data_IF_987454850045
#
_entry.id   IF_987454850045
#
_cell.length_a   1.000
_cell.length_b   1.000
_cell.length_c   1.000
_cell.angle_alpha   90.00
_cell.angle_beta   90.00
_cell.angle_gamma   90.00
#
_symmetry.space_group_name_H-M   'P 1'
#
loop_
_entity.id
_entity.type
_entity.pdbx_description
1 polymer ?
#
# COMPACT_ATOMS: atom_id res chain seq x y z
N UNK A 1 -1.77 -15.01 6.18
CA UNK A 1 -1.09 -13.70 5.83
C UNK A 1 0.34 -14.27 4.96
N UNK A 2 0.66 -13.35 4.18
CA UNK A 2 1.90 -13.80 3.70
C UNK A 2 2.95 -11.89 3.43
N UNK A 3 3.81 -11.72 4.00
CA UNK A 3 4.21 -10.20 3.47
C UNK A 3 5.69 -10.52 3.39
N UNK A 4 5.73 -10.24 2.23
CA UNK A 4 7.26 -10.43 1.72
C UNK A 4 8.21 -8.84 1.49
N UNK A 5 8.77 -9.10 2.49
CA UNK A 5 9.43 -7.68 2.19
C UNK A 5 11.31 -7.31 1.34
N UNK A 6 11.46 -6.62 0.48
CA UNK A 6 12.48 -6.67 0.09
C UNK A 6 13.11 -5.15 0.45
N UNK A 7 14.26 -4.46 0.70
CA UNK A 7 14.71 -3.74 1.05
C UNK A 7 15.75 -2.91 -0.03
N UNK A 8 16.27 -2.14 -0.34
CA UNK A 8 17.14 -1.86 -1.80
C UNK A 8 17.47 -0.19 -1.21
N UNK A 9 17.81 0.30 -0.38
CA UNK A 9 17.63 1.29 0.15
C UNK A 9 19.26 1.32 1.28
N UNK A 10 20.30 1.95 1.35
CA UNK A 10 20.95 2.56 1.99
C UNK A 10 20.41 2.67 3.40
N UNK A 11 19.39 4.00 3.18
CA UNK A 11 18.76 4.55 4.40
C UNK A 11 18.24 3.67 5.05
N UNK A 12 18.16 3.64 6.52
CA UNK A 12 17.06 2.72 7.40
C UNK A 12 16.33 3.46 7.84
N UNK A 13 15.25 3.07 8.43
CA UNK A 13 14.01 3.17 9.62
C UNK A 13 15.00 2.78 11.26
N UNK A 14 14.79 3.79 11.75
CA UNK A 14 14.98 3.44 13.58
C UNK A 14 14.02 2.56 14.15
N UNK A 15 13.19 2.22 13.45
CA UNK A 15 11.88 1.38 14.15
C UNK A 15 11.77 0.06 13.66
N UNK A 16 11.14 -0.67 14.12
CA UNK A 16 10.55 -1.78 13.05
C UNK A 16 9.46 -1.54 12.27
N UNK A 17 10.02 -1.31 11.34
CA UNK A 17 9.38 -1.42 10.28
C UNK A 17 8.39 -2.25 9.46
N UNK A 18 8.44 -3.33 9.97
CA UNK A 18 8.23 -4.61 9.28
C UNK A 18 6.94 -5.05 10.14
N UNK A 19 7.23 -5.18 11.55
CA UNK A 19 6.15 -5.19 12.41
C UNK A 19 5.15 -4.13 12.04
N UNK A 20 5.50 -2.68 11.55
CA UNK A 20 4.61 -1.71 11.63
C UNK A 20 3.74 -2.00 10.57
N UNK A 21 3.96 -2.06 9.75
CA UNK A 21 3.72 -2.35 8.45
C UNK A 21 2.70 -3.76 8.06
N UNK A 22 3.01 -4.22 8.66
CA UNK A 22 1.69 -5.53 8.55
C UNK A 22 0.89 -5.48 9.55
N UNK A 23 0.87 -4.42 10.51
CA UNK A 23 0.14 -4.05 11.55
C UNK A 23 -1.24 -2.82 10.62
N UNK A 24 -0.51 -2.11 9.94
CA UNK A 24 -1.44 -1.20 9.14
C UNK A 24 -2.08 -1.24 8.16
N UNK A 25 -1.16 -2.79 7.54
CA UNK A 25 -1.84 -3.62 6.26
C UNK A 25 -3.33 -4.31 7.09
N UNK A 26 -2.77 -5.38 7.79
CA UNK A 26 -4.12 -5.85 8.67
C UNK A 26 -5.30 -4.99 9.08
N UNK A 27 -4.77 -3.80 9.44
CA UNK A 27 -5.97 -2.86 9.63
C UNK A 27 -6.75 -2.15 8.64
N UNK A 28 -6.08 -2.21 7.54
CA UNK A 28 -6.53 -1.58 6.31
C UNK A 28 -7.35 -3.04 5.39
N UNK A 29 -6.74 -4.03 5.65
CA UNK A 29 -7.71 -5.44 5.27
C UNK A 29 -9.05 -5.51 5.62
N UNK A 30 -8.93 -5.64 7.05
CA UNK A 30 -10.29 -5.33 7.75
C UNK A 30 -11.21 -4.26 7.64
N UNK A 31 -10.54 -3.42 7.66
CA UNK A 31 -11.19 -2.93 7.32
C UNK A 31 -12.31 -2.21 6.08
N UNK A 32 -11.48 -2.67 5.32
CA UNK A 32 -12.37 -2.98 3.94
C UNK A 32 -13.19 -4.06 3.86
N UNK A 33 -13.06 -4.92 4.50
CA UNK A 33 -13.97 -6.39 4.57
C UNK A 33 -13.42 -7.69 3.79
N UNK A 34 -11.82 -7.56 3.22
CA UNK A 34 -11.70 -8.60 2.58
C UNK A 34 -11.41 -9.67 3.38
N UNK A 35 -12.37 -10.57 2.61
CA UNK A 35 -12.32 -11.97 3.10
C UNK A 35 -11.48 -13.22 3.09
N UNK A 36 -9.89 -12.95 2.50
CA UNK A 36 -9.36 -14.43 1.74
C UNK A 36 -7.98 -13.51 2.80
N UNK A 37 -7.24 -14.58 3.58
CA UNK A 37 -6.44 -14.35 3.67
C UNK A 37 -5.45 -13.89 2.10
N UNK A 38 -4.58 -12.79 2.63
CA UNK A 38 -3.31 -12.24 1.43
C UNK A 38 -2.07 -12.48 1.35
N UNK A 39 -1.55 -12.64 0.14
CA UNK A 39 0.06 -12.25 -0.02
C UNK A 39 0.49 -10.88 -0.74
N UNK A 40 1.06 -10.19 -0.16
CA UNK A 40 1.46 -8.76 -0.50
C UNK A 40 2.97 -9.01 -0.72
N UNK A 41 3.41 -8.22 -1.81
CA UNK A 41 5.16 -8.03 -1.84
C UNK A 41 5.41 -6.72 -1.67
N UNK A 42 6.44 -6.08 -0.54
CA UNK A 42 6.83 -4.95 -0.22
C UNK A 42 8.39 -4.17 -0.72
N UNK A 43 8.25 -3.35 -1.56
CA UNK A 43 9.75 -3.17 -1.77
C UNK A 43 10.11 -1.95 -1.25
N UNK A 44 10.73 -1.64 -0.21
CA UNK A 44 11.78 -0.27 0.32
C UNK A 44 12.80 -0.09 -0.81
N UNK A 45 12.52 1.53 -1.06
CA UNK A 45 13.67 1.54 -1.95
C UNK A 45 13.79 3.44 -1.89
N UNK A 46 14.52 4.05 -2.59
CA UNK A 46 15.18 5.33 -2.45
C UNK A 46 14.72 6.30 -3.82
N UNK A 47 14.76 7.57 -3.49
CA UNK A 47 14.28 7.90 -4.97
C UNK A 47 14.81 7.43 -5.80
N UNK A 48 15.76 7.35 -5.93
CA UNK A 48 16.43 6.55 -7.20
C UNK A 48 15.75 5.36 -8.04
N UNK A 49 15.69 4.73 -7.11
CA UNK A 49 14.94 3.19 -7.44
C UNK A 49 13.80 3.40 -7.81
N UNK A 50 12.85 4.35 -7.06
CA UNK A 50 11.38 4.18 -7.15
C UNK A 50 11.40 5.48 -8.78
N UNK A 51 11.79 6.35 -8.83
CA UNK A 51 12.12 7.60 -10.22
C UNK A 51 12.26 5.79 -11.46
N UNK A 52 13.05 5.59 -10.75
CA UNK A 52 13.27 4.11 -12.71
C UNK A 52 11.99 3.48 -12.88
N UNK A 53 11.49 2.95 -12.01
CA UNK A 53 10.34 2.17 -11.76
C UNK A 53 9.30 2.88 -12.30
N UNK A 54 8.97 4.20 -12.49
CA UNK A 54 8.09 5.16 -11.94
C UNK A 54 8.08 5.22 -13.55
N UNK A 55 9.20 5.98 -14.21
CA UNK A 55 9.46 6.14 -15.78
C UNK A 55 9.34 5.10 -16.56
N UNK A 56 9.57 3.50 -16.07
CA UNK A 56 9.47 2.10 -16.91
C UNK A 56 7.81 2.11 -17.58
N UNK A 57 7.06 2.07 -15.91
CA UNK A 57 5.67 1.68 -15.94
C UNK A 57 4.57 2.31 -16.35
N UNK A 58 4.69 3.57 -15.42
CA UNK A 58 4.17 4.75 -15.51
C UNK A 58 4.26 6.15 -16.92
N UNK A 59 5.69 6.19 -17.30
CA UNK A 59 5.69 6.89 -18.01
C UNK A 59 6.49 7.85 -17.07
N UNK A 60 6.15 8.65 -16.03
CA UNK A 60 6.28 9.71 -15.31
C UNK A 60 7.61 10.10 -14.97
N UNK A 61 9.00 10.29 -15.40
CA UNK A 61 10.36 10.71 -15.01
C UNK A 61 10.65 11.74 -14.05
N UNK A 62 9.99 11.58 -13.12
CA UNK A 62 10.79 11.46 -11.88
C UNK A 62 9.87 10.86 -10.48
N UNK A 63 10.61 10.93 -9.45
CA UNK A 63 10.37 9.94 -8.30
C UNK A 63 9.44 10.03 -7.23
N UNK A 64 8.18 9.40 -7.04
CA UNK A 64 7.15 9.48 -6.32
C UNK A 64 7.54 9.03 -4.76
N UNK A 65 6.59 9.44 -4.28
CA UNK A 65 5.99 8.48 -2.46
C UNK A 65 5.96 7.16 -2.28
N UNK A 66 4.93 6.62 -3.38
CA UNK A 66 4.58 5.45 -3.52
C UNK A 66 4.17 4.81 -4.45
N UNK A 67 4.57 3.18 -4.88
CA UNK A 67 3.48 3.10 -6.22
C UNK A 67 2.61 1.40 -5.67
N UNK A 68 1.71 1.09 -5.73
CA UNK A 68 0.85 0.44 -5.90
C UNK A 68 0.39 -0.84 -7.50
N UNK A 69 0.43 -1.56 -7.22
CA UNK A 69 0.54 -2.77 -8.37
C UNK A 69 -0.17 -3.73 -8.18
N UNK A 70 -1.89 -3.49 -8.43
CA UNK A 70 -2.64 -4.19 -7.88
C UNK A 70 -2.63 -5.85 -8.74
N UNK A 71 -2.87 -6.65 -8.82
CA UNK A 71 -2.87 -7.77 -9.29
C UNK A 71 -4.48 -8.01 -9.88
N UNK A 72 -5.23 -7.73 -9.08
CA UNK A 72 -6.94 -7.61 -9.41
C UNK A 72 -7.04 -6.66 -9.58
N UNK A 73 -8.56 -6.86 -10.74
CA UNK A 73 -9.34 -5.83 -11.10
C UNK A 73 -10.82 -5.95 -10.64
N UNK A 74 -11.21 -4.69 -9.80
CA UNK A 74 -12.54 -4.45 -8.78
C UNK A 74 -13.54 -3.61 -9.84
N UNK A 75 -14.95 -4.30 -10.12
CA UNK A 75 -15.35 -3.43 -10.98
C UNK A 75 -16.51 -2.35 -9.54
N UNK A 76 -15.84 -2.23 -8.43
CA UNK A 76 -16.43 -1.91 -7.42
C UNK A 76 -15.50 -1.53 -6.23
N UNK A 77 -14.90 -1.37 -6.26
CA UNK A 77 -13.68 -0.86 -4.88
C UNK A 77 -14.18 -1.65 -3.84
N UNK A 78 -13.09 -2.41 -3.56
CA UNK A 78 -13.26 -3.48 -1.91
C UNK A 78 -14.73 -4.39 -2.64
N UNK A 79 -14.96 -4.76 -3.38
CA UNK A 79 -15.96 -5.92 -3.84
C UNK A 79 -15.19 -6.70 -4.28
N UNK A 80 -14.96 -7.98 -3.12
CA UNK A 80 -13.96 -8.88 -3.37
C UNK A 80 -14.70 -10.18 -3.95
N UNK A 81 -16.39 -9.83 -4.53
CA UNK A 81 -17.05 -11.02 -4.35
C UNK A 81 -17.03 -11.58 -6.32
N UNK A 82 -16.97 -12.93 -6.09
CA UNK A 82 -16.81 -13.59 -7.50
C UNK A 82 -15.34 -13.24 -8.14
N UNK A 83 -14.00 -13.11 -7.27
CA UNK A 83 -12.79 -12.90 -7.37
C UNK A 83 -12.49 -14.68 -7.73
N UNK A 84 -12.71 -15.58 -6.98
CA UNK A 84 -12.62 -16.80 -7.17
C UNK A 84 -13.12 -17.55 -8.43
N UNK A 85 -14.10 -16.50 -9.01
CA UNK A 85 -14.39 -17.00 -10.63
C UNK A 85 -13.86 -16.35 -11.17
N UNK A 86 -13.42 -14.74 -11.44
CA UNK A 86 -13.07 -14.08 -12.37
C UNK A 86 -11.29 -14.06 -12.51
N UNK A 87 -10.80 -14.56 -11.49
CA UNK A 87 -9.41 -14.51 -11.47
C UNK A 87 -8.41 -15.47 -10.90
N UNK A 88 -8.93 -16.59 -11.19
CA UNK A 88 -8.14 -17.94 -11.06
C UNK A 88 -6.76 -17.48 -10.79
N UNK A 89 -6.13 -16.92 -10.93
CA UNK A 89 -4.90 -16.68 -11.27
C UNK A 89 -4.36 -15.24 -10.16
N UNK A 90 -5.43 -14.91 -9.60
CA UNK A 90 -5.21 -14.45 -8.75
C UNK A 90 -4.83 -14.98 -6.76
N UNK A 91 -5.25 -15.95 -7.06
CA UNK A 91 -4.76 -17.13 -6.10
C UNK A 91 -3.57 -17.98 -6.12
N UNK A 92 -2.69 -17.76 -5.08
CA UNK A 92 -1.74 -18.92 -4.94
C UNK A 92 -2.35 -20.18 -4.94
N UNK A 93 -1.22 -20.97 -5.96
CA UNK A 93 -1.81 -22.23 -5.94
C UNK A 93 -1.66 -23.04 -5.02
N UNK A 94 -0.88 -23.04 -4.24
CA UNK A 94 -0.41 -23.95 -3.19
C UNK A 94 -1.48 -23.35 -2.06
N UNK A 95 -1.04 -22.35 -1.81
CA UNK A 95 -1.42 -22.11 -0.14
C UNK A 95 -2.90 -21.04 -0.21
N UNK A 96 -3.51 -20.75 -1.64
CA UNK A 96 -4.78 -20.48 -1.34
C UNK A 96 -4.82 -19.00 -1.20
N UNK A 97 -3.75 -18.31 -1.43
CA UNK A 97 -3.79 -17.10 -0.51
C UNK A 97 -4.19 -15.63 -1.89
N UNK A 98 -4.64 -14.64 -1.58
CA UNK A 98 -5.45 -13.54 -2.72
C UNK A 98 -3.94 -13.27 -2.74
N UNK A 99 -3.34 -13.13 -3.87
CA UNK A 99 -2.19 -12.62 -4.57
C UNK A 99 -2.75 -10.73 -4.80
N UNK A 100 -2.32 -10.12 -3.68
CA UNK A 100 -3.40 -8.93 -3.81
C UNK A 100 -2.52 -7.37 -4.67
N UNK A 101 -1.17 -7.95 -4.98
CA UNK A 101 -0.28 -7.21 -4.84
C UNK A 101 1.37 -6.72 -4.09
N UNK A 102 1.67 -5.35 -5.51
CA UNK A 102 3.30 -5.16 -4.83
C UNK A 102 2.75 -3.69 -4.73
N UNK A 103 3.88 -3.10 -3.42
CA UNK A 103 3.98 -1.80 -3.27
C UNK A 103 5.57 -1.61 -3.03
N UNK A 104 5.68 -0.65 -3.64
CA UNK A 104 7.15 0.36 -2.92
C UNK A 104 6.90 1.68 -2.94
N UNK A 105 7.74 1.58 -1.70
CA UNK A 105 7.78 3.16 -0.97
C UNK A 105 9.36 3.65 -1.26
N UNK A 106 8.96 4.77 -1.12
CA UNK A 106 10.66 5.82 -0.96
C UNK A 106 10.88 6.06 0.50
N UNK A 107 12.11 5.87 0.52
CA UNK A 107 12.29 6.14 2.26
C UNK A 107 12.65 7.16 2.59
N UNK A 108 12.83 7.97 1.33
CA UNK A 108 13.77 9.02 0.93
C UNK A 108 12.48 10.25 0.90
N UNK A 109 11.49 9.83 0.34
CA UNK A 109 9.87 10.46 0.72
C UNK A 109 9.56 10.52 1.94
N UNK A 110 9.08 8.81 2.65
CA UNK A 110 8.66 9.05 3.91
C UNK A 110 9.23 10.30 4.56
N UNK A 111 10.83 10.48 5.02
CA UNK A 111 11.25 11.39 5.46
C UNK A 111 10.93 12.40 5.16
N UNK A 112 11.55 12.57 4.15
CA UNK A 112 10.83 14.40 3.09
C UNK A 112 9.68 14.83 3.89
N UNK A 113 8.61 14.05 3.35
CA UNK A 113 7.25 14.57 3.87
C UNK A 113 6.65 14.49 5.13
N UNK A 114 7.26 13.51 5.93
CA UNK A 114 7.05 13.75 7.30
C UNK A 114 7.86 14.94 8.26
N UNK A 115 8.64 15.37 7.82
CA UNK A 115 9.57 16.79 8.24
C UNK A 115 8.02 18.09 7.42
N UNK A 116 8.11 17.90 6.09
CA UNK A 116 7.33 19.02 5.79
C UNK A 116 5.89 18.96 6.05
N UNK A 117 5.25 18.07 6.38
CA UNK A 117 3.63 18.09 6.94
C UNK A 117 3.97 18.11 8.65
N UNK A 118 4.78 17.95 9.04
CA UNK A 118 5.22 18.35 10.69
C UNK A 118 4.68 17.03 11.44
N UNK A 119 5.01 16.10 11.12
CA UNK A 119 4.46 14.77 12.20
C UNK A 119 5.27 13.28 11.84
N UNK A 120 5.46 12.56 12.38
CA UNK A 120 6.40 11.31 12.38
C UNK A 120 6.53 10.26 11.28
N UNK A 121 7.97 9.76 11.37
CA UNK A 121 8.08 9.16 10.39
C UNK A 121 7.25 8.08 9.89
N UNK A 122 7.01 7.44 11.56
CA UNK A 122 6.02 6.30 11.24
C UNK A 122 4.73 6.71 10.60
N UNK A 123 4.20 7.39 11.20
CA UNK A 123 2.75 8.31 10.88
C UNK A 123 2.52 8.18 9.27
N UNK A 124 3.46 9.08 8.93
CA UNK A 124 3.87 9.42 6.99
C UNK A 124 4.01 7.72 6.10
N UNK A 125 5.01 6.69 7.26
CA UNK A 125 4.69 5.61 6.47
C UNK A 125 3.18 4.82 6.68
N UNK A 126 2.73 4.84 8.04
CA UNK A 126 1.37 4.21 7.85
C UNK A 126 0.44 5.01 7.05
N UNK A 127 0.35 6.13 6.92
CA UNK A 127 -0.48 6.87 5.60
C UNK A 127 -0.12 6.10 4.58
N UNK A 128 0.83 6.28 4.00
CA UNK A 128 1.17 5.92 2.62
C UNK A 128 0.71 4.45 2.45
N UNK A 129 1.38 3.56 3.44
CA UNK A 129 0.94 1.96 3.85
C UNK A 129 -0.59 1.59 3.48
N UNK A 130 -1.26 2.44 4.54
CA UNK A 130 -2.92 2.10 4.00
C UNK A 130 -3.67 3.01 2.81
N UNK A 131 -2.60 4.30 2.24
CA UNK A 131 -2.79 4.35 0.47
C UNK A 131 -2.86 3.32 -0.52
N UNK A 132 -1.52 2.46 -0.39
CA UNK A 132 -1.37 1.68 -0.89
C UNK A 132 -2.28 0.45 -0.76
N UNK A 133 -2.60 -0.09 0.31
CA UNK A 133 -3.55 -1.17 0.23
C UNK A 133 -4.86 -0.72 0.04
N UNK A 134 -5.28 0.51 -0.07
CA UNK A 134 -6.61 0.67 -0.93
C UNK A 134 -6.83 0.78 -2.23
N UNK A 135 -5.33 0.98 -2.87
CA UNK A 135 -5.46 1.12 -4.40
C UNK A 135 -5.40 -0.60 -4.51
N UNK A 136 -4.79 -1.35 -3.94
CA UNK A 136 -4.70 -2.93 -4.05
C UNK A 136 -5.74 -3.43 -4.38
N UNK A 137 -6.93 -2.72 -3.03
CA UNK A 137 -8.32 -3.14 -2.86
C UNK A 137 -9.30 -2.36 -3.97
N UNK A 138 -8.45 -2.08 -5.36
CA UNK A 138 -9.59 -1.24 -6.39
C UNK A 138 -9.76 -0.03 -5.78
N UNK A 139 -9.55 1.13 -4.70
CA UNK A 139 -9.92 2.24 -4.74
C UNK A 139 -9.16 3.19 -5.32
N UNK A 140 -9.54 4.07 -6.13
CA UNK A 140 -8.46 5.18 -6.95
C UNK A 140 -8.84 6.58 -6.36
N UNK A 141 -7.89 7.82 -6.29
CA UNK A 141 -8.67 8.96 -6.52
C UNK A 141 -8.36 9.90 -7.76
N UNK A 142 -8.94 9.64 -8.54
CA UNK A 142 -9.00 10.19 -10.30
C UNK A 142 -9.75 11.40 -10.10
N UNK A 143 -11.12 11.18 -9.39
CA UNK A 143 -11.91 12.76 -9.24
C UNK A 143 -11.53 13.28 -8.11
N UNK A 144 -12.21 13.97 -7.75
CA UNK A 144 -12.16 14.91 -6.25
C UNK A 144 -12.90 14.13 -5.05
N UNK A 145 -14.05 13.41 -5.94
CA UNK A 145 -14.97 12.17 -4.96
C UNK A 145 -14.51 11.25 -4.30
N UNK A 146 -13.79 10.75 -4.93
CA UNK A 146 -13.01 9.57 -5.13
C UNK A 146 -11.89 10.19 -3.82
N UNK A 147 -10.80 10.72 -4.46
CA UNK A 147 -9.88 11.40 -3.46
C UNK A 147 -10.48 11.55 -1.85
N UNK A 148 -11.55 12.42 -2.00
CA UNK A 148 -12.26 12.38 -0.12
C UNK A 148 -12.72 11.07 0.18
N UNK A 149 -12.97 10.19 -0.52
CA UNK A 149 -13.72 9.01 0.20
C UNK A 149 -12.41 8.16 0.63
N UNK A 150 -11.36 8.30 -0.40
CA UNK A 150 -9.92 7.29 0.17
C UNK A 150 -9.41 7.88 1.42
N UNK A 151 -9.31 9.18 1.06
CA UNK A 151 -8.72 10.19 2.59
C UNK A 151 -9.27 10.04 3.63
N UNK A 152 -10.76 9.91 3.70
CA UNK A 152 -11.48 9.85 4.81
C UNK A 152 -11.32 7.84 4.81
N UNK A 153 -11.34 7.01 4.58
CA UNK A 153 -11.16 5.81 4.69
C UNK A 153 -9.45 5.33 5.30
N UNK A 154 -8.36 6.43 4.82
CA UNK A 154 -7.17 6.33 5.21
C UNK A 154 -7.35 6.71 6.89
N UNK A 155 -7.70 7.71 6.96
CA UNK A 155 -7.66 8.51 8.48
C UNK A 155 -8.45 7.01 9.51
N UNK A 156 -9.88 7.05 8.98
CA UNK A 156 -10.28 6.00 9.69
C UNK A 156 -9.35 4.46 10.05
N UNK A 157 -8.85 4.06 9.15
CA UNK A 157 -7.55 2.89 9.09
C UNK A 157 -6.59 3.59 10.52
N UNK A 158 -5.81 4.57 10.21
CA UNK A 158 -5.09 4.99 11.14
C UNK A 158 -5.75 5.41 12.50
N UNK A 159 -6.92 5.89 12.62
CA UNK A 159 -7.53 5.91 13.76
C UNK A 159 -7.45 4.67 14.74
N UNK A 160 -7.35 3.41 13.92
CA UNK A 160 -7.93 2.36 14.34
C UNK A 160 -6.39 1.81 15.02
N UNK A 161 -5.60 2.29 14.39
CA UNK A 161 -3.81 1.55 15.34
C UNK A 161 -3.90 2.94 16.47
N UNK A 162 -4.44 4.48 16.61
CA UNK A 162 -3.97 4.88 17.01
C UNK A 162 -2.91 6.22 16.37
N UNK A 163 -2.89 6.09 15.05
CA UNK A 163 -1.97 7.15 14.68
C UNK A 163 -2.73 8.21 14.21
N UNK A 164 -3.05 9.19 15.12
CA UNK A 164 -4.14 10.27 14.52
C UNK A 164 -3.30 11.49 13.64
N UNK A 165 -4.18 12.13 12.68
CA UNK A 165 -3.08 13.13 11.51
C UNK A 165 -3.08 14.84 12.48
#
# INVERSE_FOLDING_TARGET
MTFRFEYEAEKQFTFDYETFMKEVMEAALDYVGCPYETEINIVITDNEGIHAVNKEYRGIDRPTDVLSFPMAEYEIPGDFSGLEETCMDCFHPETGELLLGDIMISIDKVYEQAEAYGHSVERELGFLTAHSILHLCGYDHIDEEERIVMEEKQREILDKIGLKR
#
